data_IF_212136103841
#
_entry.id   IF_212136103841
#
_cell.length_a   1.000
_cell.length_b   1.000
_cell.length_c   1.000
_cell.angle_alpha   90.00
_cell.angle_beta   90.00
_cell.angle_gamma   90.00
#
_symmetry.space_group_name_H-M   'P 1'
#
loop_
_entity.id
_entity.type
_entity.pdbx_description
1 polymer ?
#
# COMPACT_ATOMS: atom_id res chain seq x y z
N UNK A 1 25.31 -8.06 1.24
CA UNK A 1 24.52 -8.87 0.41
C UNK A 1 24.77 -8.04 -1.22
N UNK A 2 24.79 -9.00 -2.14
CA UNK A 2 25.06 -8.47 -3.48
C UNK A 2 24.07 -8.79 -4.27
N UNK A 3 23.63 -7.38 -4.73
CA UNK A 3 22.03 -7.31 -5.62
C UNK A 3 22.47 -7.63 -7.13
N UNK A 4 23.65 -7.80 -7.60
CA UNK A 4 23.88 -8.61 -8.86
C UNK A 4 23.84 -9.97 -9.54
N UNK A 5 23.85 -10.63 -8.07
CA UNK A 5 23.72 -11.67 -8.25
C UNK A 5 22.19 -12.47 -8.90
N UNK A 6 22.38 -13.55 -9.74
CA UNK A 6 21.47 -13.91 -10.91
C UNK A 6 20.61 -13.01 -11.38
N UNK A 7 21.07 -12.15 -11.69
CA UNK A 7 20.41 -11.02 -12.93
C UNK A 7 21.04 -10.96 -13.93
N UNK A 8 21.89 -12.40 -14.56
CA UNK A 8 22.13 -12.04 -15.95
C UNK A 8 21.48 -11.85 -17.16
N UNK A 9 20.95 -13.05 -17.25
CA UNK A 9 19.48 -13.05 -18.10
C UNK A 9 18.87 -11.48 -18.19
N UNK A 10 18.53 -10.99 -17.26
CA UNK A 10 17.49 -9.84 -17.36
C UNK A 10 18.06 -9.12 -17.93
N UNK A 11 19.54 -8.83 -17.36
CA UNK A 11 20.52 -7.74 -18.59
C UNK A 11 20.80 -7.68 -19.42
N UNK A 12 21.25 -9.25 -20.23
CA UNK A 12 21.19 -9.23 -21.35
C UNK A 12 20.16 -9.18 -22.02
N UNK A 13 18.95 -9.07 -21.64
CA UNK A 13 17.98 -8.45 -22.56
C UNK A 13 17.99 -6.68 -22.41
N UNK A 14 18.22 -6.52 -21.58
CA UNK A 14 17.90 -5.16 -21.81
C UNK A 14 19.40 -4.55 -22.32
N UNK A 15 20.67 -5.13 -22.77
CA UNK A 15 21.45 -5.26 -23.17
C UNK A 15 21.51 -5.28 -25.15
N UNK A 16 20.49 -5.87 -25.13
CA UNK A 16 19.95 -5.84 -26.43
C UNK A 16 19.96 -5.04 -27.30
N UNK A 17 18.83 -3.72 -26.82
CA UNK A 17 18.32 -2.53 -26.88
C UNK A 17 19.05 -1.31 -26.37
N UNK A 18 19.94 -1.83 -25.48
CA UNK A 18 20.40 -0.16 -24.73
C UNK A 18 21.74 -0.70 -24.43
N UNK A 19 22.21 0.55 -24.19
CA UNK A 19 23.63 0.35 -23.00
C UNK A 19 23.14 0.49 -21.57
N UNK A 20 23.95 -0.28 -20.87
CA UNK A 20 24.10 -0.97 -19.06
C UNK A 20 24.99 0.35 -19.02
N UNK A 21 24.59 1.05 -17.91
CA UNK A 21 25.53 2.02 -17.15
C UNK A 21 24.92 1.54 -15.71
N UNK A 22 25.88 1.92 -14.93
CA UNK A 22 25.66 1.57 -13.32
C UNK A 22 27.10 2.63 -12.52
N UNK A 23 25.56 2.81 -11.75
CA UNK A 23 26.42 4.33 -10.07
C UNK A 23 26.93 2.77 -9.03
N UNK A 24 27.91 2.59 -9.11
CA UNK A 24 28.65 1.14 -7.96
C UNK A 24 29.71 1.81 -7.25
N UNK A 25 29.56 1.25 -5.61
CA UNK A 25 30.34 1.88 -5.03
C UNK A 25 31.51 0.36 -5.21
N UNK A 26 32.42 -0.09 -5.86
CA UNK A 26 33.34 -0.97 -5.91
C UNK A 26 32.92 -1.74 -7.27
N UNK A 27 33.31 -2.94 -7.04
CA UNK A 27 32.50 -3.71 -8.41
C UNK A 27 31.50 -4.86 -7.40
N UNK A 28 29.92 -4.04 -7.66
CA UNK A 28 29.11 -4.20 -7.47
C UNK A 28 28.19 -4.20 -8.35
N UNK A 29 27.09 -4.50 -9.17
CA UNK A 29 26.25 -4.03 -10.26
C UNK A 29 24.66 -3.50 -9.81
N UNK A 30 24.15 -3.32 -10.74
CA UNK A 30 22.84 -2.23 -10.79
C UNK A 30 21.27 -3.19 -10.30
N UNK A 31 20.50 -2.26 -9.68
CA UNK A 31 19.45 -2.09 -9.28
C UNK A 31 18.26 -2.06 -10.38
N UNK A 32 16.96 -2.91 -10.70
CA UNK A 32 16.22 -2.12 -11.19
C UNK A 32 14.94 -3.13 -10.66
N UNK A 33 13.85 -2.68 -10.53
CA UNK A 33 12.38 -2.67 -9.66
C UNK A 33 11.64 -4.07 -10.67
N UNK A 34 11.69 -5.20 -9.50
CA UNK A 34 11.33 -6.53 -10.30
C UNK A 34 9.48 -6.43 -9.29
N UNK A 35 8.52 -7.27 -10.20
CA UNK A 35 7.30 -7.98 -9.20
C UNK A 35 7.98 -8.95 -8.10
N UNK A 36 7.19 -9.06 -7.12
CA UNK A 36 7.51 -10.04 -6.42
C UNK A 36 6.12 -11.38 -6.06
N UNK A 37 6.51 -12.64 -6.89
CA UNK A 37 5.61 -13.32 -6.31
C UNK A 37 5.92 -14.65 -5.78
N UNK A 38 5.77 -15.00 -4.63
CA UNK A 38 4.83 -14.58 -3.64
C UNK A 38 5.31 -12.69 -3.01
N UNK A 39 4.65 -12.03 -2.44
CA UNK A 39 4.60 -10.82 -2.65
C UNK A 39 5.80 -10.99 -0.79
N UNK A 40 6.97 -10.12 -1.04
CA UNK A 40 7.87 -10.41 -0.30
C UNK A 40 7.42 -9.71 1.61
N UNK A 41 7.82 -10.23 2.78
CA UNK A 41 7.12 -9.70 3.99
C UNK A 41 7.98 -10.73 4.81
N UNK A 42 7.81 -9.95 6.18
CA UNK A 42 8.60 -10.77 7.45
C UNK A 42 8.23 -11.96 8.11
N UNK A 43 7.43 -13.26 6.78
CA UNK A 43 7.18 -14.18 7.02
C UNK A 43 8.05 -15.06 5.79
N UNK A 44 8.43 -14.42 5.03
CA UNK A 44 9.13 -15.19 3.65
C UNK A 44 10.72 -14.88 3.33
N UNK A 45 10.68 -13.32 3.90
CA UNK A 45 11.87 -13.02 3.65
C UNK A 45 13.04 -12.44 4.45
N UNK A 46 14.15 -12.61 4.69
CA UNK A 46 15.19 -12.74 6.07
C UNK A 46 15.26 -11.00 6.21
N UNK A 47 15.62 -9.96 5.15
CA UNK A 47 15.50 -8.74 5.47
C UNK A 47 14.43 -8.43 6.36
N UNK A 48 13.28 -8.99 6.26
CA UNK A 48 11.99 -8.28 6.72
C UNK A 48 11.44 -8.79 8.10
N UNK A 49 12.66 -9.86 8.60
CA UNK A 49 12.44 -10.50 9.92
C UNK A 49 12.99 -9.79 10.97
N UNK A 50 12.09 -9.69 11.64
CA UNK A 50 12.10 -9.00 13.12
C UNK A 50 11.57 -7.06 13.03
N UNK A 51 11.09 -6.74 12.10
CA UNK A 51 10.51 -5.83 11.55
C UNK A 51 8.95 -5.75 11.96
N UNK A 52 8.62 -4.68 12.45
CA UNK A 52 7.28 -4.08 13.25
C UNK A 52 6.23 -4.31 12.40
N UNK A 53 5.84 -5.23 11.41
CA UNK A 53 4.63 -4.97 10.14
C UNK A 53 4.57 -6.49 9.98
N UNK A 54 3.67 -6.94 9.22
CA UNK A 54 3.27 -8.06 8.38
C UNK A 54 2.56 -7.36 6.82
N UNK A 55 3.25 -6.32 6.77
CA UNK A 55 2.96 -5.52 5.32
C UNK A 55 3.45 -6.73 4.56
N UNK A 56 3.32 -7.09 3.44
CA UNK A 56 3.63 -7.41 2.17
C UNK A 56 3.78 -6.55 1.26
N UNK A 57 5.06 -6.70 0.24
CA UNK A 57 5.53 -5.98 -0.67
C UNK A 57 5.18 -6.77 -2.77
N UNK A 58 4.53 -5.96 -3.02
CA UNK A 58 3.93 -6.47 -4.30
C UNK A 58 5.32 -5.86 -5.37
N UNK A 59 6.16 -5.28 -4.87
CA UNK A 59 7.37 -5.34 -5.96
C UNK A 59 8.49 -4.71 -5.37
N UNK A 60 9.72 -4.21 -6.13
CA UNK A 60 10.72 -3.55 -5.20
C UNK A 60 10.15 -2.20 -4.81
N UNK A 61 9.54 -1.41 -5.60
CA UNK A 61 8.65 0.04 -4.84
C UNK A 61 7.13 -0.25 -5.25
N UNK A 62 6.36 -0.74 -4.00
CA UNK A 62 4.92 -0.74 -4.17
C UNK A 62 4.17 0.61 -4.53
N UNK A 63 4.82 1.75 -3.84
CA UNK A 63 4.41 2.94 -3.93
C UNK A 63 4.33 3.39 -5.38
N UNK A 64 5.20 3.22 -6.11
CA UNK A 64 5.43 3.49 -8.05
C UNK A 64 4.68 2.89 -8.79
N UNK A 65 4.76 1.34 -8.52
CA UNK A 65 3.87 0.45 -8.94
C UNK A 65 1.85 0.85 -8.47
N UNK A 66 1.89 1.50 -7.68
CA UNK A 66 0.43 1.56 -7.30
C UNK A 66 0.18 3.11 -7.72
N UNK A 67 0.75 4.00 -7.32
CA UNK A 67 0.30 5.34 -7.49
C UNK A 67 1.01 6.38 -7.98
N UNK A 68 2.17 5.92 -8.98
CA UNK A 68 2.74 6.38 -10.91
C UNK A 68 2.25 5.67 -11.57
N UNK A 69 2.77 4.32 -11.66
CA UNK A 69 2.53 2.98 -12.57
C UNK A 69 2.83 3.32 -14.16
N UNK A 70 2.22 2.92 -15.46
CA UNK A 70 2.87 3.23 -16.34
C UNK A 70 2.22 4.40 -16.68
N UNK A 71 2.77 5.44 -17.25
CA UNK A 71 3.62 5.04 -18.70
C UNK A 71 5.26 5.33 -18.05
N UNK A 72 5.26 5.64 -16.76
CA UNK A 72 6.57 5.95 -16.09
C UNK A 72 7.23 4.52 -15.14
N UNK A 73 6.38 3.69 -14.55
CA UNK A 73 6.71 2.67 -14.07
C UNK A 73 6.15 1.56 -14.56
N UNK A 74 7.07 0.54 -15.15
CA UNK A 74 6.89 -0.45 -15.63
C UNK A 74 7.14 -1.91 -14.83
N UNK A 75 6.73 -2.18 -13.89
CA UNK A 75 6.66 -3.79 -12.92
C UNK A 75 6.10 -4.81 -13.62
N UNK A 76 7.67 -5.30 -13.60
CA UNK A 76 7.82 -6.58 -14.48
C UNK A 76 8.04 -7.49 -13.37
N UNK A 77 7.66 -9.13 -14.16
CA UNK A 77 8.06 -10.27 -13.77
C UNK A 77 9.89 -10.16 -14.64
N UNK A 78 10.93 -10.08 -13.53
CA UNK A 78 12.29 -10.47 -14.37
C UNK A 78 12.79 -11.41 -14.62
N UNK A 79 11.92 -12.87 -14.08
CA UNK A 79 12.06 -13.79 -14.39
C UNK A 79 11.41 -14.00 -15.89
N UNK A 80 10.55 -13.57 -16.61
CA UNK A 80 9.64 -13.42 -17.70
C UNK A 80 10.25 -13.16 -19.03
N UNK A 81 11.16 -13.57 -20.02
CA UNK A 81 12.00 -12.76 -20.29
C UNK A 81 10.87 -11.82 -21.76
N UNK A 82 10.21 -12.38 -21.97
CA UNK A 82 9.48 -12.11 -22.94
C UNK A 82 8.45 -11.00 -22.06
N UNK A 83 7.98 -10.82 -21.17
CA UNK A 83 7.22 -9.51 -20.74
C UNK A 83 8.47 -8.38 -20.05
N UNK A 84 9.89 -8.60 -19.83
CA UNK A 84 11.04 -7.96 -19.83
C UNK A 84 11.31 -7.33 -21.65
N UNK A 85 11.05 -7.80 -22.41
CA UNK A 85 11.26 -7.62 -24.10
C UNK A 85 10.16 -6.68 -24.35
N UNK A 86 9.01 -7.16 -24.10
CA UNK A 86 8.06 -5.94 -23.96
C UNK A 86 7.53 -4.50 -23.56
N UNK A 87 7.97 -4.73 -22.10
CA UNK A 87 8.54 -3.61 -21.53
C UNK A 87 9.68 -2.56 -21.97
N UNK A 88 10.49 -2.75 -22.51
CA UNK A 88 11.79 -2.39 -22.95
C UNK A 88 11.26 -1.83 -24.32
N UNK A 89 10.89 -2.41 -25.13
CA UNK A 89 10.34 -2.06 -26.06
C UNK A 89 9.17 -0.75 -26.35
N UNK A 90 8.21 -1.08 -25.40
CA UNK A 90 7.14 0.24 -25.06
C UNK A 90 8.27 1.61 -24.48
N UNK A 91 9.16 1.47 -23.63
CA UNK A 91 9.67 2.48 -22.87
C UNK A 91 10.65 3.07 -24.27
N UNK A 92 11.24 2.40 -25.34
CA UNK A 92 11.68 2.68 -25.97
C UNK A 92 11.12 3.64 -27.48
N UNK A 93 9.90 3.43 -27.42
CA UNK A 93 8.73 3.79 -28.15
C UNK A 93 7.76 5.07 -27.59
N UNK A 94 8.42 5.20 -26.14
CA UNK A 94 7.51 6.60 -25.61
C UNK A 94 8.21 7.98 -25.85
N UNK A 95 7.66 8.65 -25.78
CA UNK A 95 7.80 9.94 -25.41
C UNK A 95 7.91 9.93 -23.86
N UNK A 96 9.13 11.06 -23.79
CA UNK A 96 9.71 10.84 -22.09
C UNK A 96 9.05 12.24 -21.50
N UNK A 97 8.11 12.49 -20.39
CA UNK A 97 7.09 13.44 -19.72
C UNK A 97 8.01 13.22 -18.05
N UNK A 98 8.63 14.36 -17.64
CA UNK A 98 9.16 14.13 -16.66
C UNK A 98 7.85 14.38 -15.81
N UNK A 99 7.21 13.41 -14.59
CA UNK A 99 6.63 13.47 -13.66
C UNK A 99 7.11 13.44 -12.48
N UNK A 100 6.44 14.11 -11.18
CA UNK A 100 6.81 14.28 -10.02
C UNK A 100 5.84 14.25 -9.13
N UNK A 101 5.13 13.10 -8.31
CA UNK A 101 3.78 12.97 -7.53
C UNK A 101 4.04 14.11 -6.72
N UNK A 102 2.85 15.19 -6.65
CA UNK A 102 2.50 16.21 -6.07
C UNK A 102 3.01 16.55 -4.60
N UNK A 103 3.15 15.22 -3.91
CA UNK A 103 3.47 15.46 -2.51
C UNK A 103 4.66 14.97 -2.19
N UNK A 104 5.48 14.43 -3.14
CA UNK A 104 7.06 14.89 -3.46
C UNK A 104 7.73 15.99 -3.65
N UNK A 105 6.79 17.06 -4.30
CA UNK A 105 7.21 18.44 -4.44
C UNK A 105 7.18 19.11 -2.95
N UNK A 106 8.02 20.42 -3.45
CA UNK A 106 7.95 21.31 -2.10
C UNK A 106 7.26 21.78 -1.46
N UNK A 107 5.85 22.54 -2.44
CA UNK A 107 4.76 22.64 -1.74
C UNK A 107 3.47 21.57 -1.96
N UNK A 108 3.43 20.88 -1.91
CA UNK A 108 2.89 19.39 -1.43
C UNK A 108 3.40 18.93 -0.16
N UNK A 109 4.85 18.96 0.16
CA UNK A 109 5.10 18.40 1.31
C UNK A 109 4.96 19.14 2.70
N UNK A 110 4.83 21.20 1.90
CA UNK A 110 4.44 21.81 3.01
C UNK A 110 2.85 22.02 3.48
N UNK A 111 1.71 21.60 2.07
CA UNK A 111 0.53 21.52 2.44
C UNK A 111 0.39 19.98 3.41
N UNK A 112 1.22 18.96 3.19
CA UNK A 112 0.85 17.84 3.77
C UNK A 112 0.89 18.19 5.09
N UNK A 113 2.31 18.56 5.49
CA UNK A 113 2.83 19.38 7.07
C UNK A 113 1.91 20.25 7.81
N UNK A 114 1.56 20.79 7.14
CA UNK A 114 0.27 22.17 7.64
C UNK A 114 -0.60 21.40 7.89
N UNK A 115 -1.59 20.44 6.91
CA UNK A 115 -2.85 20.13 7.55
C UNK A 115 -2.96 18.89 8.36
N UNK A 116 -1.27 18.24 8.92
CA UNK A 116 -1.01 17.98 9.84
C UNK A 116 -1.05 18.60 11.43
N UNK A 117 -0.20 19.58 11.31
CA UNK A 117 0.01 20.35 12.33
C UNK A 117 -1.54 21.14 12.65
N UNK A 118 -1.87 21.83 11.92
CA UNK A 118 -3.36 22.23 11.93
C UNK A 118 -4.18 21.17 12.62
N UNK A 119 -3.88 19.76 12.08
CA UNK A 119 -5.52 19.66 12.47
C UNK A 119 -5.68 17.85 12.81
N UNK A 120 -4.27 17.45 13.06
CA UNK A 120 -4.22 16.06 13.41
C UNK A 120 -3.95 16.18 15.15
N UNK A 121 -5.07 15.98 15.78
CA UNK A 121 -5.06 16.29 17.41
C UNK A 121 -4.98 15.11 17.92
N UNK A 122 -3.87 14.24 18.93
CA UNK A 122 -4.17 13.03 20.04
C UNK A 122 -4.51 13.84 21.17
N UNK A 123 -4.20 14.83 21.81
CA UNK A 123 -4.28 15.46 22.74
C UNK A 123 -5.82 15.08 23.64
N UNK A 124 -6.74 16.32 22.53
CA UNK A 124 -8.22 16.36 22.56
C UNK A 124 -9.39 15.45 22.19
N UNK A 125 -9.77 14.92 22.67
CA UNK A 125 -10.74 13.83 21.98
C UNK A 125 -11.75 14.68 21.11
N UNK A 126 -12.10 15.48 21.11
CA UNK A 126 -13.52 16.36 20.10
C UNK A 126 -13.10 16.83 19.05
N UNK A 127 -12.15 16.73 18.09
CA UNK A 127 -11.87 17.15 16.56
C UNK A 127 -11.74 16.09 16.19
N UNK A 128 -12.37 15.53 15.22
CA UNK A 128 -12.63 14.54 14.63
C UNK A 128 -12.06 14.74 13.03
N UNK A 129 -10.68 14.76 13.36
CA UNK A 129 -10.03 14.66 11.61
C UNK A 129 -9.27 13.39 11.03
N UNK A 130 -9.34 13.23 10.04
CA UNK A 130 -10.17 13.72 9.07
C UNK A 130 -11.85 13.44 9.35
N UNK A 131 -13.01 14.66 8.54
CA UNK A 131 -13.82 14.35 8.88
C UNK A 131 -14.83 13.46 8.40
N UNK A 132 -15.77 12.85 9.49
CA UNK A 132 -16.63 11.69 9.17
C UNK A 132 -17.44 11.39 7.68
N UNK A 133 -17.31 12.61 7.47
CA UNK A 133 -18.18 12.67 5.69
C UNK A 133 -17.06 12.19 4.88
N UNK A 134 -15.63 12.02 5.03
CA UNK A 134 -14.98 11.48 4.51
C UNK A 134 -14.96 9.63 4.27
N UNK A 135 -15.69 9.46 5.13
CA UNK A 135 -15.84 7.43 5.66
C UNK A 135 -16.45 7.10 4.58
N UNK A 136 -16.04 5.80 4.19
CA UNK A 136 -16.57 4.72 3.32
C UNK A 136 -16.04 3.31 3.81
N UNK A 137 -17.18 2.61 3.92
CA UNK A 137 -17.46 1.29 4.46
C UNK A 137 -16.89 0.52 3.29
N UNK A 138 -16.06 -0.31 3.58
CA UNK A 138 -15.98 -1.37 2.52
C UNK A 138 -15.72 -3.05 2.94
N UNK A 139 -16.37 -3.67 2.64
CA UNK A 139 -16.18 -5.16 3.47
C UNK A 139 -15.14 -5.41 2.29
N UNK A 140 -13.94 -6.18 2.72
CA UNK A 140 -13.07 -7.18 2.40
C UNK A 140 -13.56 -8.69 2.38
N UNK A 141 -13.36 -9.11 1.55
CA UNK A 141 -13.77 -10.36 1.67
C UNK A 141 -12.81 -11.57 2.01
N UNK A 142 -13.02 -12.78 2.97
CA UNK A 142 -12.02 -13.33 3.74
C UNK A 142 -10.69 -13.85 2.91
N UNK A 143 -9.54 -13.42 3.63
CA UNK A 143 -8.34 -13.94 2.48
C UNK A 143 -7.91 -11.86 2.23
N UNK A 144 -8.46 -11.42 2.33
CA UNK A 144 -8.09 -10.04 2.19
C UNK A 144 -7.69 -9.03 2.81
N UNK A 145 -6.93 -8.08 2.85
CA UNK A 145 -6.56 -6.88 3.89
C UNK A 145 -7.56 -5.76 3.49
N UNK A 146 -7.67 -4.99 4.75
CA UNK A 146 -8.47 -2.95 4.93
C UNK A 146 -7.12 -2.35 3.96
N UNK A 147 -5.69 -2.68 3.82
CA UNK A 147 -4.66 -2.33 3.00
C UNK A 147 -5.37 -0.96 1.39
N UNK A 148 -5.99 -2.03 1.02
CA UNK A 148 -6.46 -0.84 -0.22
C UNK A 148 -7.49 0.37 0.27
N UNK A 149 -7.75 0.24 1.91
CA UNK A 149 -8.17 1.94 2.11
C UNK A 149 -7.14 2.65 2.96
N UNK A 150 -7.32 3.53 2.77
CA UNK A 150 -6.02 4.88 3.25
C UNK A 150 -6.17 5.11 5.05
N UNK A 151 -7.42 4.51 5.64
CA UNK A 151 -7.38 5.07 6.89
C UNK A 151 -7.83 3.77 7.67
N UNK A 152 -6.99 3.44 8.77
CA UNK A 152 -7.05 3.24 10.08
C UNK A 152 -7.15 3.82 11.07
N UNK A 153 -7.87 5.07 11.16
CA UNK A 153 -7.99 5.79 12.14
C UNK A 153 -9.35 5.46 13.04
N UNK A 154 -9.40 5.67 14.17
CA UNK A 154 -9.93 4.86 15.33
C UNK A 154 -11.50 5.42 15.51
N UNK A 155 -12.27 5.18 13.97
CA UNK A 155 -14.02 5.30 14.02
C UNK A 155 -14.27 4.23 14.84
N UNK A 156 -15.32 4.32 15.63
CA UNK A 156 -15.64 3.60 16.89
C UNK A 156 -17.12 2.79 15.29
N UNK A 157 -16.83 1.71 15.46
CA UNK A 157 -18.09 0.80 14.39
C UNK A 157 -19.15 0.78 14.85
N UNK A 158 -19.49 1.46 15.86
CA UNK A 158 -21.24 1.56 16.19
C UNK A 158 -21.62 2.07 15.50
N UNK A 159 -21.27 2.97 13.95
CA UNK A 159 -22.34 3.75 13.10
C UNK A 159 -22.42 3.23 11.77
N UNK A 160 -22.17 1.93 12.09
CA UNK A 160 -22.19 1.30 10.09
C UNK A 160 -23.19 0.51 9.83
N UNK A 161 -24.72 1.03 10.55
CA UNK A 161 -25.96 0.76 9.91
C UNK A 161 -26.02 -0.87 9.73
N UNK A 162 -25.06 -1.96 10.22
CA UNK A 162 -24.61 -3.00 9.90
C UNK A 162 -26.19 -4.17 9.81
N UNK A 163 -27.13 -4.70 9.87
CA UNK A 163 -27.99 -5.70 10.65
C UNK A 163 -27.09 -7.09 11.02
N UNK A 164 -26.79 -6.65 12.25
CA UNK A 164 -25.98 -8.14 13.09
C UNK A 164 -27.21 -8.51 13.87
N UNK A 165 -27.76 -9.85 14.07
CA UNK A 165 -28.20 -10.52 14.26
C UNK A 165 -27.62 -11.03 15.53
N UNK A 166 -26.33 -11.70 15.46
CA UNK A 166 -25.10 -12.22 17.18
C UNK A 166 -24.10 -10.65 17.13
N UNK A 167 -23.70 -10.93 18.03
CA UNK A 167 -22.57 -9.99 18.35
C UNK A 167 -21.83 -10.44 18.75
N UNK A 168 -20.21 -10.40 18.93
CA UNK A 168 -19.25 -10.95 19.69
C UNK A 168 -18.12 -9.49 19.42
N UNK A 169 -17.31 -9.95 21.11
CA UNK A 169 -16.04 -9.14 20.89
C UNK A 169 -14.84 -9.41 21.13
N UNK A 170 -13.61 -9.26 20.38
CA UNK A 170 -12.66 -10.13 20.45
C UNK A 170 -11.22 -8.95 20.17
N UNK A 171 -10.17 -9.33 20.71
CA UNK A 171 -9.15 -8.07 20.10
C UNK A 171 -8.30 -9.08 19.67
N UNK A 172 -8.67 -8.39 18.57
CA UNK A 172 -7.45 -9.33 17.45
C UNK A 172 -7.60 -7.98 16.21
N UNK A 173 -6.53 -7.79 15.37
CA UNK A 173 -5.92 -7.33 14.37
C UNK A 173 -6.36 -7.02 13.55
N UNK A 174 -7.65 -8.49 12.96
CA UNK A 174 -8.40 -8.69 12.06
C UNK A 174 -9.38 -8.35 12.11
N UNK A 175 -10.28 -7.87 13.29
CA UNK A 175 -11.59 -7.48 13.32
C UNK A 175 -11.61 -5.87 13.50
N UNK A 176 -12.47 -5.33 13.12
CA UNK A 176 -13.92 -5.94 13.09
C UNK A 176 -14.49 -6.65 11.86
N UNK A 177 -15.09 -7.40 11.84
CA UNK A 177 -15.41 -8.92 10.91
C UNK A 177 -16.27 -8.97 10.65
N UNK A 178 -17.34 -9.57 9.77
CA UNK A 178 -18.69 -9.68 9.33
C UNK A 178 -18.93 -10.98 8.84
N UNK A 179 -20.02 -11.88 9.05
CA UNK A 179 -20.42 -12.67 8.53
C UNK A 179 -21.46 -12.90 7.96
N UNK A 180 -21.88 -12.46 6.64
CA UNK A 180 -23.17 -12.73 5.57
C UNK A 180 -24.16 -13.48 6.07
N UNK A 181 -23.48 -15.11 5.80
CA UNK A 181 -24.35 -16.07 6.63
C UNK A 181 -25.01 -16.54 7.82
N UNK A 182 -24.37 -15.83 8.87
CA UNK A 182 -24.84 -15.85 10.02
C UNK A 182 -25.22 -14.47 10.30
N UNK A 183 -25.32 -13.19 9.74
CA UNK A 183 -25.64 -12.14 10.39
C UNK A 183 -24.53 -11.68 11.57
N UNK A 184 -23.41 -12.28 11.82
CA UNK A 184 -22.86 -12.13 12.93
C UNK A 184 -21.45 -11.33 12.80
N UNK A 185 -21.49 -10.32 13.79
CA UNK A 185 -20.29 -9.17 14.13
C UNK A 185 -19.55 -9.85 15.00
N UNK A 186 -17.73 -9.24 14.62
CA UNK A 186 -17.03 -9.41 15.54
C UNK A 186 -16.73 -8.12 15.59
N UNK A 187 -16.83 -7.28 16.93
CA UNK A 187 -16.10 -6.03 17.50
C UNK A 187 -14.80 -6.21 17.94
N UNK A 188 -14.20 -4.99 18.18
CA UNK A 188 -12.99 -4.60 18.15
C UNK A 188 -12.90 -4.51 19.66
N UNK A 189 -12.68 -5.50 21.13
CA UNK A 189 -12.33 -5.04 22.48
C UNK A 189 -11.50 -4.24 22.48
N UNK A 190 -10.27 -4.00 21.95
CA UNK A 190 -8.75 -3.23 22.30
C UNK A 190 -8.81 -2.20 20.96
N UNK A 191 -9.14 -1.05 21.30
CA UNK A 191 -9.25 0.41 20.61
C UNK A 191 -7.36 0.69 19.75
N UNK A 192 -6.61 -0.09 20.50
CA UNK A 192 -5.29 -0.34 20.28
C UNK A 192 -4.82 -1.21 19.19
N UNK A 193 -5.81 -2.18 19.11
CA UNK A 193 -5.43 -3.10 18.14
C UNK A 193 -6.18 -2.98 16.65
N UNK A 194 -6.71 -2.08 16.85
CA UNK A 194 -7.19 -1.18 15.14
C UNK A 194 -6.39 -1.45 13.97
N UNK A 195 -6.30 -2.02 13.03
CA UNK A 195 -5.11 -2.48 11.73
C UNK A 195 -6.08 -2.48 10.46
N UNK A 196 -4.89 -1.62 9.40
CA UNK A 196 -5.57 -1.91 7.97
C UNK A 196 -4.97 -3.15 7.70
N UNK A 197 -4.03 -3.59 8.31
CA UNK A 197 -2.63 -4.51 7.78
C UNK A 197 -3.47 -5.98 8.63
N UNK A 198 -3.25 -7.46 7.84
CA UNK A 198 -3.71 -8.29 8.15
C UNK A 198 -4.91 -8.60 7.58
N UNK A 199 -5.61 -9.85 7.11
CA UNK A 199 -6.75 -10.81 6.48
C UNK A 199 -7.26 -11.33 7.26
N UNK A 200 -8.73 -11.62 7.37
CA UNK A 200 -9.25 -12.08 8.36
C UNK A 200 -9.37 -13.81 7.73
N UNK A 201 -9.12 -15.13 8.19
CA UNK A 201 -9.28 -15.87 6.91
C UNK A 201 -10.49 -16.73 6.55
N UNK A 202 -11.82 -16.15 7.70
CA UNK A 202 -13.24 -16.63 6.97
C UNK A 202 -14.39 -15.61 6.91
N UNK A 203 -13.90 -14.47 7.51
CA UNK A 203 -15.20 -13.39 7.63
C UNK A 203 -14.85 -11.94 6.62
N UNK A 204 -15.32 -11.55 6.73
CA UNK A 204 -15.08 -10.27 5.27
C UNK A 204 -14.83 -8.97 6.73
N UNK A 205 -13.73 -8.56 6.63
CA UNK A 205 -13.30 -7.60 7.33
C UNK A 205 -14.15 -6.16 6.51
N UNK A 206 -14.97 -5.34 7.98
CA UNK A 206 -15.11 -4.03 8.24
C UNK A 206 -13.92 -3.09 7.92
N UNK A 207 -14.06 -2.65 6.93
CA UNK A 207 -12.97 -1.48 6.56
C UNK A 207 -13.37 -0.25 6.30
N UNK A 208 -12.45 0.81 7.60
CA UNK A 208 -13.44 2.02 7.19
C UNK A 208 -11.96 2.41 6.06
N UNK A 209 -12.22 3.12 5.19
CA UNK A 209 -11.81 4.19 3.97
C UNK A 209 -12.48 5.26 3.86
N UNK A 210 -11.01 6.37 3.07
CA UNK A 210 -11.74 7.41 2.41
C UNK A 210 -11.01 7.68 1.17
N UNK A 211 -12.04 8.81 0.70
CA UNK A 211 -11.27 9.23 -0.38
C UNK A 211 -9.77 9.79 -0.32
N UNK A 212 -9.13 10.27 -1.49
CA UNK A 212 -7.52 11.21 -1.00
C UNK A 212 -7.38 12.20 -2.60
N UNK A 213 -6.65 13.17 -2.08
CA UNK A 213 -6.68 14.37 -3.46
C UNK A 213 -5.72 13.16 -3.87
N UNK A 214 -5.76 13.68 -5.39
CA UNK A 214 -4.96 12.87 -6.53
C UNK A 214 -3.53 13.55 -6.40
N UNK A 215 -2.22 12.74 -5.98
CA UNK A 215 -1.07 13.40 -5.87
C UNK A 215 -0.98 13.12 -4.35
N UNK A 216 -1.89 13.36 -3.13
CA UNK A 216 -1.61 13.66 -1.57
C UNK A 216 -2.04 13.14 -0.89
N UNK A 217 -1.45 11.28 -1.42
CA UNK A 217 -2.55 10.51 -0.69
C UNK A 217 -2.65 10.50 1.01
N UNK A 218 -1.97 11.03 1.65
CA UNK A 218 -2.25 11.84 3.14
C UNK A 218 -3.37 12.66 3.81
N UNK A 219 -4.03 13.23 2.44
CA UNK A 219 -5.39 14.25 2.52
C UNK A 219 -6.53 14.01 1.75
N UNK A 220 -7.16 13.87 2.69
CA UNK A 220 -8.51 13.34 2.03
C UNK A 220 -9.03 14.84 1.44
N UNK A 221 -10.18 14.63 0.37
CA UNK A 221 -10.84 16.21 -0.35
C UNK A 221 -11.52 17.40 0.39
N UNK A 222 -11.94 16.67 1.73
CA UNK A 222 -12.24 17.72 2.46
C UNK A 222 -11.55 17.86 3.99
N UNK A 223 -10.45 17.54 3.64
CA UNK A 223 -9.38 17.48 4.84
C UNK A 223 -8.23 18.57 4.97
N UNK A 224 -8.66 19.72 4.02
CA UNK A 224 -8.10 21.34 4.11
C UNK A 224 -9.10 22.21 4.42
#
# INVERSE_FOLDING_TARGET
MYSGRDKKTYLDIIHTYTEVHATVHGTSTVHLPSYFTPPKSSKNTDFFKGKPTLRELTSQHPYAEVYIGQPHVWTVNIDNPAEVERAIRSILSQKIEPYLPYEFTCEGMLQRVNAFIENQDFCHGQVMWPPLSALQVKLAEPGSSCKQCIIADTVMLNLFGMDCQTVESSGDTVVPAYSDARHHCVFQSDLLLFSCAGAHPSLKRVCPCRDYMKGQVALCKGCL
#
